data_IF_626054671235
#
_entry.id   IF_626054671235
#
_cell.length_a   1.000
_cell.length_b   1.000
_cell.length_c   1.000
_cell.angle_alpha   90.00
_cell.angle_beta   90.00
_cell.angle_gamma   90.00
#
_symmetry.space_group_name_H-M   'P 1'
#
loop_
_entity.id
_entity.type
_entity.pdbx_description
1 polymer ?
#
# COMPACT_ATOMS: atom_id res chain seq x y z
N UNK A 1 13.81 -2.45 -19.39
CA UNK A 1 12.66 -3.59 -18.18
C UNK A 1 12.42 -2.96 -16.41
N UNK A 2 13.52 -3.25 -16.19
CA UNK A 2 13.87 -3.19 -15.08
C UNK A 2 13.68 -1.57 -14.64
N UNK A 3 13.69 -0.54 -15.20
CA UNK A 3 13.25 0.69 -15.16
C UNK A 3 11.63 0.83 -14.67
N UNK A 4 11.07 0.03 -15.30
CA UNK A 4 9.55 0.16 -15.83
C UNK A 4 8.92 -0.88 -13.86
N UNK A 5 9.27 -1.56 -14.14
CA UNK A 5 9.57 -2.37 -12.41
C UNK A 5 9.55 -1.42 -11.55
N UNK A 6 10.68 -0.84 -11.52
CA UNK A 6 11.01 0.10 -10.55
C UNK A 6 9.82 0.95 -10.30
N UNK A 7 9.74 1.86 -11.23
CA UNK A 7 8.56 2.80 -11.53
C UNK A 7 6.81 1.96 -10.67
N UNK A 8 6.97 0.97 -11.56
CA UNK A 8 5.65 0.38 -10.58
C UNK A 8 5.50 0.25 -8.94
N UNK A 9 6.87 -0.73 -9.02
CA UNK A 9 7.29 -1.17 -7.48
C UNK A 9 6.69 0.28 -6.56
N UNK A 10 7.47 1.67 -6.90
CA UNK A 10 7.26 2.83 -6.32
C UNK A 10 5.54 3.55 -6.39
N UNK A 11 5.18 3.34 -7.52
CA UNK A 11 3.82 3.80 -7.21
C UNK A 11 2.88 3.11 -6.46
N UNK A 12 3.32 1.76 -6.73
CA UNK A 12 2.68 0.57 -5.24
C UNK A 12 2.73 0.80 -4.14
N UNK A 13 4.25 1.62 -3.89
CA UNK A 13 4.48 1.70 -2.52
C UNK A 13 3.59 3.14 -2.42
N UNK A 14 3.82 4.27 -2.86
CA UNK A 14 2.82 5.14 -2.58
C UNK A 14 1.35 5.30 -3.01
N UNK A 15 0.59 4.41 -3.49
CA UNK A 15 -0.25 3.81 -3.15
C UNK A 15 -0.52 3.47 -1.92
N UNK A 16 0.01 2.34 -1.06
CA UNK A 16 0.15 2.21 0.27
C UNK A 16 -0.18 3.20 1.19
N UNK A 17 0.99 4.44 0.66
CA UNK A 17 1.43 5.45 1.88
C UNK A 17 -0.05 5.72 1.94
N UNK A 18 -0.60 6.13 0.65
CA UNK A 18 -2.00 7.23 0.33
C UNK A 18 -3.00 6.36 1.34
N UNK A 19 -3.13 5.04 1.27
CA UNK A 19 -3.94 4.59 2.10
C UNK A 19 -3.70 4.75 3.43
N UNK A 20 -2.59 4.13 4.20
CA UNK A 20 -1.96 5.10 5.27
C UNK A 20 -2.55 6.30 6.04
N UNK A 21 -2.01 7.17 5.05
CA UNK A 21 -2.65 8.57 5.87
C UNK A 21 -4.12 8.77 5.30
N UNK A 22 -5.05 8.32 4.29
CA UNK A 22 -6.53 8.04 4.30
C UNK A 22 -6.89 7.37 5.91
N UNK A 23 -6.25 5.98 5.91
CA UNK A 23 -6.93 5.39 6.89
C UNK A 23 -6.78 6.21 8.54
N UNK A 24 -5.21 7.16 8.47
CA UNK A 24 -5.25 8.10 9.69
C UNK A 24 -5.68 9.25 9.89
N UNK A 25 -6.42 9.01 8.47
CA UNK A 25 -6.69 11.40 8.39
C UNK A 25 -5.31 11.87 8.78
N UNK A 26 -4.19 11.53 7.88
CA UNK A 26 -3.06 12.41 7.65
C UNK A 26 -2.85 12.61 6.37
N UNK A 27 -2.71 14.36 6.77
CA UNK A 27 -2.07 14.66 5.36
C UNK A 27 -1.21 14.07 3.92
N UNK A 28 -1.11 13.87 2.68
CA UNK A 28 -0.29 13.04 2.13
C UNK A 28 1.31 13.35 1.89
N UNK A 29 1.54 14.41 2.81
CA UNK A 29 2.69 15.22 2.84
C UNK A 29 3.20 15.00 4.22
N UNK A 30 2.79 14.81 5.05
CA UNK A 30 3.32 15.06 6.80
C UNK A 30 3.94 13.23 7.11
N UNK A 31 3.78 12.02 6.16
CA UNK A 31 4.23 11.61 6.39
C UNK A 31 6.12 11.71 5.71
N UNK A 32 6.82 11.21 6.71
CA UNK A 32 8.31 11.48 6.41
C UNK A 32 9.15 10.69 5.48
N UNK A 33 10.21 11.07 5.31
CA UNK A 33 11.21 10.05 4.44
C UNK A 33 11.74 8.78 5.50
N UNK A 34 11.78 8.90 6.59
CA UNK A 34 11.87 7.62 6.84
C UNK A 34 10.93 6.30 7.20
N UNK A 35 9.15 7.07 7.55
CA UNK A 35 8.06 6.40 6.59
C UNK A 35 8.78 5.28 5.68
N UNK A 36 8.96 6.03 4.23
CA UNK A 36 9.00 6.25 2.99
C UNK A 36 9.99 4.87 2.86
N UNK A 37 11.04 5.11 3.54
CA UNK A 37 12.51 4.29 3.48
C UNK A 37 12.35 2.90 4.44
N UNK A 38 11.56 3.38 5.81
CA UNK A 38 11.00 1.42 6.18
C UNK A 38 9.93 0.76 5.68
N UNK A 39 8.71 1.52 4.56
CA UNK A 39 7.83 0.93 4.09
C UNK A 39 9.19 0.14 2.87
N UNK A 40 9.78 0.63 2.01
CA UNK A 40 10.71 0.42 0.89
C UNK A 40 11.27 -1.35 1.78
N UNK A 41 12.14 -1.04 2.69
CA UNK A 41 12.73 -2.28 3.76
C UNK A 41 11.90 -3.49 3.90
N UNK A 42 10.74 -3.16 4.32
CA UNK A 42 9.83 -3.90 4.75
C UNK A 42 9.00 -4.76 3.35
N UNK A 43 8.89 -3.55 2.36
CA UNK A 43 8.13 -4.60 0.90
C UNK A 43 9.34 -5.22 0.58
N UNK A 44 10.59 -4.97 0.76
CA UNK A 44 11.54 -5.66 -0.41
C UNK A 44 11.73 -6.86 -0.52
N UNK A 45 11.61 -7.60 0.40
CA UNK A 45 11.13 -9.33 0.30
C UNK A 45 9.91 -9.62 -0.76
N UNK A 46 8.78 -8.84 -0.39
CA UNK A 46 7.52 -8.90 -1.02
C UNK A 46 8.05 -8.63 -2.63
N UNK A 47 8.59 -7.51 -2.96
CA UNK A 47 8.98 -7.07 -4.54
C UNK A 47 9.77 -7.87 -5.17
N UNK A 48 10.74 -8.82 -3.99
CA UNK A 48 11.78 -9.99 -4.72
C UNK A 48 10.88 -10.50 -5.67
N UNK A 49 9.45 -11.27 -4.55
CA UNK A 49 8.10 -11.92 -4.88
C UNK A 49 7.88 -11.31 -6.79
N UNK A 50 7.65 -9.93 -7.01
CA UNK A 50 7.04 -9.44 -7.59
C UNK A 50 8.40 -9.55 -9.08
N UNK A 51 9.33 -9.21 -8.68
CA UNK A 51 10.35 -9.20 -10.02
C UNK A 51 10.40 -10.64 -10.37
N UNK A 52 10.55 -11.71 -9.40
CA UNK A 52 10.42 -13.04 -9.97
C UNK A 52 9.41 -13.61 -10.86
N UNK A 53 8.46 -12.87 -10.61
CA UNK A 53 7.26 -12.68 -11.45
C UNK A 53 7.20 -12.12 -12.91
N UNK A 54 7.73 -11.11 -12.87
CA UNK A 54 8.06 -10.16 -13.74
C UNK A 54 9.42 -10.79 -15.10
N UNK A 55 9.74 -11.53 -13.95
CA UNK A 55 11.27 -12.01 -15.30
C UNK A 55 10.74 -13.44 -15.49
N UNK A 56 10.05 -14.06 -15.36
CA UNK A 56 8.92 -15.15 -15.48
C UNK A 56 7.41 -14.90 -16.47
N UNK A 57 7.31 -13.41 -16.45
CA UNK A 57 6.25 -13.00 -17.27
C UNK A 57 6.62 -11.58 -17.83
N UNK A 58 7.58 -11.38 -18.44
CA UNK A 58 8.20 -9.81 -18.65
C UNK A 58 6.54 -8.85 -19.51
N UNK A 59 5.69 -9.18 -20.18
CA UNK A 59 4.73 -8.91 -20.46
C UNK A 59 3.85 -8.04 -19.36
N UNK A 60 3.77 -8.73 -18.65
CA UNK A 60 2.90 -8.60 -17.22
C UNK A 60 3.08 -7.04 -16.66
N UNK A 61 4.47 -6.56 -16.45
CA UNK A 61 4.49 -5.15 -16.47
C UNK A 61 3.93 -4.10 -16.79
N UNK A 62 3.89 -4.41 -18.31
CA UNK A 62 3.05 -3.35 -19.14
C UNK A 62 1.85 -3.63 -19.15
N UNK A 63 1.20 -4.61 -19.50
CA UNK A 63 0.16 -5.20 -19.33
C UNK A 63 -0.32 -3.83 -17.46
N UNK A 64 -0.04 -4.38 -16.12
CA UNK A 64 -0.43 -3.64 -14.94
C UNK A 64 0.09 -1.78 -15.58
N UNK A 65 1.54 -1.64 -15.82
CA UNK A 65 1.57 -0.03 -16.20
C UNK A 65 0.32 0.52 -16.98
N UNK A 66 -0.08 -0.20 -17.76
CA UNK A 66 -1.08 0.44 -18.73
C UNK A 66 -2.63 0.61 -18.06
N UNK A 67 -3.03 -0.76 -17.59
CA UNK A 67 -4.26 -0.59 -16.34
C UNK A 67 -4.16 0.84 -15.55
N UNK A 68 -2.90 0.40 -14.56
CA UNK A 68 -2.69 1.83 -14.31
C UNK A 68 -2.93 3.21 -14.52
N UNK A 69 -1.94 3.78 -15.58
CA UNK A 69 -2.08 4.86 -16.20
C UNK A 69 -3.79 5.18 -16.63
N UNK A 70 -4.76 4.50 -17.13
CA UNK A 70 -5.85 4.46 -17.71
C UNK A 70 -6.79 4.47 -16.63
N UNK A 71 -6.55 3.87 -15.49
CA UNK A 71 -7.45 4.21 -14.46
C UNK A 71 -7.35 5.52 -13.66
N UNK A 72 -5.83 5.67 -13.30
CA UNK A 72 -5.69 6.73 -12.86
C UNK A 72 -5.90 8.26 -13.54
N UNK A 73 -5.64 8.22 -14.67
CA UNK A 73 -6.13 9.48 -15.73
C UNK A 73 -7.73 9.67 -15.91
N UNK A 74 -8.49 8.63 -15.47
CA UNK A 74 -9.84 9.36 -15.65
C UNK A 74 -9.83 10.06 -14.67
N UNK A 75 -10.78 11.15 -14.68
CA UNK A 75 -11.64 12.05 -13.97
C UNK A 75 -12.62 11.74 -13.65
N UNK A 76 -13.32 12.01 -12.53
CA UNK A 76 -14.88 11.72 -12.40
C UNK A 76 -14.46 11.31 -10.67
N UNK A 77 -15.97 11.81 -10.07
CA UNK A 77 -16.58 11.12 -8.82
C UNK A 77 -15.70 10.01 -8.04
N UNK A 78 -15.92 8.61 -8.84
CA UNK A 78 -15.81 7.23 -8.75
C UNK A 78 -13.94 6.64 -8.82
N UNK A 79 -13.18 8.13 -9.37
CA UNK A 79 -12.33 7.97 -9.52
C UNK A 79 -10.99 6.72 -8.51
N UNK A 80 -11.28 7.73 -6.95
CA UNK A 80 -10.36 7.00 -6.12
C UNK A 80 -11.07 5.36 -5.62
N UNK A 81 -12.23 4.53 -5.66
CA UNK A 81 -12.84 3.83 -5.65
C UNK A 81 -12.42 3.03 -6.81
N UNK A 82 -11.88 2.97 -8.22
CA UNK A 82 -11.62 2.69 -9.15
C UNK A 82 -10.45 2.49 -8.89
N UNK A 83 -8.84 3.34 -8.52
CA UNK A 83 -7.81 3.26 -8.12
C UNK A 83 -7.49 2.28 -7.22
N UNK A 84 -8.64 2.46 -5.98
CA UNK A 84 -7.81 1.19 -5.05
C UNK A 84 -8.45 -0.28 -5.14
N UNK A 85 -9.86 -0.32 -6.17
CA UNK A 85 -9.52 -1.40 -6.44
C UNK A 85 -9.27 -2.27 -7.43
N UNK A 86 -8.71 -1.36 -8.45
CA UNK A 86 -7.42 -1.77 -9.26
C UNK A 86 -6.12 -2.19 -8.43
N UNK A 87 -5.51 -1.30 -7.43
CA UNK A 87 -4.25 -1.54 -6.59
C UNK A 87 -4.90 -3.10 -5.78
N UNK A 88 -5.91 -3.58 -5.19
CA UNK A 88 -6.20 -4.50 -4.17
C UNK A 88 -6.64 -5.66 -5.24
N UNK A 89 -7.02 -5.56 -6.41
CA UNK A 89 -6.94 -6.79 -7.70
C UNK A 89 -5.25 -6.91 -8.07
N UNK A 90 -4.70 -6.16 -8.52
CA UNK A 90 -3.12 -6.03 -8.75
C UNK A 90 -2.48 -7.10 -7.26
N UNK A 91 -2.51 -6.53 -6.42
CA UNK A 91 -2.25 -6.99 -4.69
C UNK A 91 -2.79 -8.50 -5.01
N UNK A 92 -3.92 -8.65 -4.45
CA UNK A 92 -4.77 -10.07 -4.60
C UNK A 92 -4.32 -11.15 -5.43
N UNK A 93 -3.80 -10.54 -6.79
CA UNK A 93 -3.84 -11.73 -8.39
C UNK A 93 -1.74 -11.91 -8.52
N UNK A 94 -1.44 -10.81 -8.01
CA UNK A 94 0.26 -10.97 -8.02
C UNK A 94 1.13 -11.24 -6.73
N UNK A 95 0.17 -10.47 -5.77
CA UNK A 95 1.10 -10.76 -4.57
C UNK A 95 1.10 -11.63 -4.17
N UNK A 96 -0.02 -13.11 -4.16
CA UNK A 96 -0.93 -13.64 -3.53
C UNK A 96 -1.23 -13.30 -1.71
N UNK A 97 -2.62 -13.83 -1.34
CA UNK A 97 -3.07 -13.21 -0.32
C UNK A 97 -2.08 -13.44 1.04
N UNK A 98 -1.56 -14.38 1.11
CA UNK A 98 -0.56 -14.37 2.37
C UNK A 98 0.43 -13.14 2.40
N UNK A 99 1.01 -12.86 1.21
CA UNK A 99 1.94 -11.82 1.47
C UNK A 99 1.19 -10.22 1.25
N UNK A 100 -0.56 -9.77 1.58
CA UNK A 100 -1.45 -8.99 1.77
C UNK A 100 -1.63 -8.81 3.43
N UNK A 101 -1.23 -10.29 4.20
CA UNK A 101 -1.69 -10.22 5.63
C UNK A 101 -0.38 -9.92 5.81
N UNK A 102 0.92 -10.66 5.38
CA UNK A 102 1.93 -9.80 6.01
C UNK A 102 2.24 -8.44 5.83
N UNK A 103 1.79 -8.02 4.70
CA UNK A 103 2.15 -6.17 4.30
C UNK A 103 1.08 -5.41 5.73
N UNK A 104 -0.24 -5.96 5.66
CA UNK A 104 -1.23 -5.69 6.48
C UNK A 104 -0.29 -6.00 8.05
N UNK A 105 -0.17 -7.10 8.78
CA UNK A 105 0.58 -7.36 9.89
C UNK A 105 1.92 -6.47 9.99
N UNK A 106 2.92 -6.15 8.97
CA UNK A 106 4.19 -5.43 9.11
C UNK A 106 3.87 -3.83 9.38
N UNK A 107 2.95 -3.24 8.66
CA UNK A 107 2.43 -1.75 8.64
C UNK A 107 1.93 -1.90 9.98
N UNK A 108 1.18 -2.66 11.12
CA UNK A 108 1.06 -2.39 12.19
C UNK A 108 1.63 -2.77 13.19
N UNK A 109 3.21 -3.91 13.29
CA UNK A 109 3.69 -4.32 13.96
C UNK A 109 5.08 -3.63 13.92
N UNK A 110 5.62 -3.16 12.76
CA UNK A 110 6.91 -2.48 12.64
C UNK A 110 7.08 -0.97 12.72
N UNK A 111 7.85 -0.76 14.39
CA UNK A 111 7.60 0.33 15.14
C UNK A 111 8.49 1.43 14.69
N UNK A 112 9.04 1.70 13.52
CA UNK A 112 9.43 2.82 13.21
C UNK A 112 8.32 3.33 12.21
N UNK A 113 7.71 2.71 11.55
CA UNK A 113 6.12 2.71 10.70
C UNK A 113 5.07 3.30 11.44
N UNK A 114 4.85 2.63 12.90
CA UNK A 114 3.99 2.99 14.02
C UNK A 114 4.73 4.06 14.12
N UNK A 115 6.18 4.74 15.10
CA UNK A 115 6.50 5.51 15.27
C UNK A 115 6.31 6.80 14.45
N UNK A 116 6.40 6.86 12.95
CA UNK A 116 6.11 7.50 12.22
C UNK A 116 4.49 8.34 11.69
N UNK A 117 3.93 6.96 12.15
CA UNK A 117 2.16 7.34 12.04
C UNK A 117 1.74 8.22 13.33
N UNK A 118 2.32 8.09 14.33
CA UNK A 118 1.58 8.44 15.28
C UNK A 118 2.32 9.92 16.03
N UNK A 119 3.82 10.13 15.08
CA UNK A 119 4.60 11.34 15.27
C UNK A 119 3.45 12.34 14.68
N UNK A 120 3.01 12.38 13.78
CA UNK A 120 2.06 13.10 12.68
C UNK A 120 0.71 13.00 13.09
N UNK A 121 0.19 12.35 13.77
CA UNK A 121 -0.83 12.37 14.47
C UNK A 121 -1.18 13.10 15.20
N UNK A 122 -2.48 13.92 14.82
CA UNK A 122 -2.67 15.28 16.39
C UNK A 122 -3.09 14.85 17.56
N UNK A 123 -2.86 15.67 18.42
CA UNK A 123 -2.47 14.67 19.90
C UNK A 123 -4.05 14.63 20.34
N UNK A 124 -4.98 14.47 19.80
CA UNK A 124 -6.78 14.56 20.18
C UNK A 124 -6.74 13.10 19.81
N UNK A 125 -5.51 12.34 18.87
CA UNK A 125 -6.76 11.08 18.59
C UNK A 125 -5.87 9.91 19.69
N UNK A 126 -5.46 10.60 20.75
CA UNK A 126 -5.29 9.53 22.09
C UNK A 126 -6.60 9.10 22.80
N UNK A 127 -7.73 9.02 22.22
CA UNK A 127 -8.64 8.49 22.55
C UNK A 127 -9.10 7.18 22.20
N UNK A 128 -8.66 6.13 23.37
CA UNK A 128 -8.74 4.97 23.25
C UNK A 128 -10.16 4.43 22.30
N UNK A 129 -9.68 4.17 21.30
CA UNK A 129 -10.42 3.21 20.14
C UNK A 129 -10.26 1.46 20.95
N UNK A 130 -10.39 1.36 21.99
CA UNK A 130 -10.62 0.22 22.54
C UNK A 130 -11.32 -0.98 21.46
N UNK A 131 -10.90 -1.47 20.55
CA UNK A 131 -11.22 -2.44 19.63
C UNK A 131 -11.59 -3.97 20.51
N UNK A 132 -13.46 -3.42 20.31
CA UNK A 132 -14.36 -4.37 20.78
C UNK A 132 -14.27 -5.39 19.76
N UNK A 133 -14.09 -6.82 19.80
CA UNK A 133 -13.95 -7.61 18.74
C UNK A 133 -15.30 -7.73 18.67
N UNK A 134 -16.36 -7.75 17.22
CA UNK A 134 -17.44 -8.30 17.01
C UNK A 134 -17.95 -9.65 17.88
N UNK A 135 -18.03 -10.18 18.66
CA UNK A 135 -18.93 -11.31 19.33
C UNK A 135 -20.02 -11.51 18.20
N UNK A 136 -20.08 -12.39 17.55
CA UNK A 136 -21.23 -13.01 16.94
C UNK A 136 -22.04 -13.37 17.97
N UNK A 137 -23.20 -13.04 18.13
CA UNK A 137 -24.21 -13.46 19.41
C UNK A 137 -25.25 -14.35 18.18
N UNK A 138 -25.47 -15.67 19.02
CA UNK A 138 -26.33 -16.32 18.45
C UNK A 138 -27.11 -16.44 17.05
#
# INVERSE_FOLDING_TARGET
MQLLVNMLQGRMLEHIKQRVCSYYHIEPGALNEEFSVSLIEVFAEIFGLFRNKFEEMPWLVNEIAKRIVEVESRNGSNTERHINQLYLSIFCKYFEYKNIEKIISTLQTDTRIQKAIFTVLPATAHSSQKYRPAVASN
#
